data_IF_249557993123
#
_entry.id   IF_249557993123
#
_cell.length_a   1.000
_cell.length_b   1.000
_cell.length_c   1.000
_cell.angle_alpha   90.00
_cell.angle_beta   90.00
_cell.angle_gamma   90.00
#
_symmetry.space_group_name_H-M   'P 1'
#
loop_
_entity.id
_entity.type
_entity.pdbx_description
1 polymer ?
#
# COMPACT_ATOMS: atom_id res chain seq x y z
N UNK A 1 -10.01 -10.80 -2.51
CA UNK A 1 -10.06 -9.52 -3.30
C UNK A 1 -10.24 -7.76 -2.84
N UNK A 2 -9.15 -7.52 -2.49
CA UNK A 2 -9.27 -5.98 -2.19
C UNK A 2 -8.18 -5.40 -3.03
N UNK A 3 -8.78 -4.34 -3.39
CA UNK A 3 -8.37 -3.29 -4.36
C UNK A 3 -7.71 -2.17 -4.12
N UNK A 4 -7.13 -1.35 -4.52
CA UNK A 4 -6.77 0.03 -4.14
C UNK A 4 -6.59 0.90 -5.40
N UNK A 5 -7.54 2.07 -5.25
CA UNK A 5 -7.79 3.00 -6.20
C UNK A 5 -5.97 3.94 -6.12
N UNK A 6 -5.06 4.19 -6.80
CA UNK A 6 -4.41 4.98 -6.08
C UNK A 6 -4.40 6.67 -7.02
N UNK A 7 -3.86 7.36 -6.42
CA UNK A 7 -3.85 8.86 -6.99
C UNK A 7 -3.87 9.24 -8.52
N UNK A 8 -2.99 8.01 -8.89
CA UNK A 8 -2.91 7.85 -10.43
C UNK A 8 -4.10 7.81 -11.22
N UNK A 9 -5.14 7.27 -10.72
CA UNK A 9 -6.60 6.57 -11.16
C UNK A 9 -6.25 5.07 -11.81
N UNK A 10 -5.01 4.42 -11.37
CA UNK A 10 -4.72 3.42 -11.38
C UNK A 10 -5.17 2.40 -10.64
N UNK A 11 -5.24 1.03 -10.97
CA UNK A 11 -5.65 0.14 -9.99
C UNK A 11 -4.76 -0.85 -9.78
N UNK A 12 -4.84 -0.94 -8.22
CA UNK A 12 -3.79 -1.84 -7.72
C UNK A 12 -4.35 -3.26 -7.03
N UNK A 13 -4.06 -4.35 -7.36
CA UNK A 13 -4.95 -5.62 -6.35
C UNK A 13 -3.95 -5.75 -5.16
N UNK A 14 -4.41 -5.91 -3.56
CA UNK A 14 -2.97 -5.49 -3.05
C UNK A 14 -2.78 -7.29 -1.79
N UNK A 15 -4.00 -8.22 -2.96
CA UNK A 15 -3.27 -9.38 -2.66
C UNK A 15 -2.31 -9.82 -3.68
N UNK A 16 -2.08 -9.39 -4.69
CA UNK A 16 -0.88 -9.37 -5.43
C UNK A 16 0.34 -8.57 -5.20
N UNK A 17 0.25 -8.01 -3.80
CA UNK A 17 1.31 -7.39 -3.61
C UNK A 17 2.16 -8.35 -2.41
N UNK A 18 3.92 -8.11 -2.97
CA UNK A 18 4.76 -9.14 -2.15
C UNK A 18 5.20 -8.13 -1.54
N UNK A 19 5.90 -6.69 -2.02
CA UNK A 19 7.15 -5.91 -0.87
C UNK A 19 6.64 -4.39 -1.83
N UNK A 20 6.62 -3.48 -0.79
CA UNK A 20 6.81 -2.35 -0.74
C UNK A 20 7.94 -1.16 -0.27
N UNK A 21 8.91 -1.04 -1.21
CA UNK A 21 10.24 -0.74 -1.11
C UNK A 21 10.57 0.68 -1.85
N UNK A 22 11.35 1.91 -1.02
CA UNK A 22 11.56 2.64 -2.27
C UNK A 22 13.31 2.16 -2.41
N UNK A 23 13.40 2.33 -3.82
CA UNK A 23 14.51 2.20 -4.75
C UNK A 23 15.14 3.19 -4.36
N UNK A 24 15.37 4.64 -3.99
CA UNK A 24 16.34 5.57 -3.60
C UNK A 24 15.75 6.03 -2.12
N UNK A 25 16.39 5.60 -1.23
CA UNK A 25 15.89 6.45 0.77
C UNK A 25 15.37 7.57 0.02
N UNK A 26 16.20 8.91 -0.50
CA UNK A 26 15.73 9.99 -0.77
C UNK A 26 14.60 10.78 -1.57
N UNK A 27 14.11 9.53 -2.32
CA UNK A 27 12.90 9.55 -2.96
C UNK A 27 11.93 9.39 -2.83
N UNK A 28 10.75 10.68 -3.07
CA UNK A 28 9.27 10.73 -2.78
C UNK A 28 8.75 9.50 -3.09
N UNK A 29 8.81 8.56 -4.13
CA UNK A 29 7.90 7.76 -4.92
C UNK A 29 8.32 6.44 -4.11
N UNK A 30 7.02 5.59 -4.01
CA UNK A 30 7.38 4.49 -3.65
C UNK A 30 7.61 3.36 -4.80
N UNK A 31 7.43 2.12 -4.40
CA UNK A 31 7.46 1.17 -5.87
C UNK A 31 6.85 0.10 -4.51
N UNK A 32 5.50 -0.72 -5.23
CA UNK A 32 4.76 -2.25 -5.04
C UNK A 32 4.93 -3.07 -6.02
N UNK A 33 6.02 -3.90 -5.69
CA UNK A 33 6.03 -5.51 -6.18
C UNK A 33 5.27 -6.06 -6.35
N UNK A 34 5.05 -6.35 -7.13
CA UNK A 34 3.70 -7.85 -7.50
C UNK A 34 4.44 -8.78 -7.66
N UNK A 35 3.35 -9.82 -7.24
CA UNK A 35 3.94 -11.72 -7.82
C UNK A 35 4.38 -11.74 -9.14
N UNK A 36 3.60 -11.38 -9.96
CA UNK A 36 3.89 -11.22 -11.25
C UNK A 36 5.47 -11.10 -12.25
N UNK A 37 5.79 -10.06 -10.88
CA UNK A 37 7.36 -9.32 -11.43
C UNK A 37 7.09 -8.09 -12.21
N UNK A 38 6.15 -7.68 -11.71
CA UNK A 38 5.37 -5.76 -12.35
C UNK A 38 6.09 -5.09 -11.02
N UNK A 39 6.41 -4.38 -11.04
CA UNK A 39 5.89 -3.19 -10.02
C UNK A 39 5.67 -1.76 -10.20
N UNK A 40 4.58 -1.42 -9.60
CA UNK A 40 4.32 0.00 -9.80
C UNK A 40 4.60 0.85 -8.90
N UNK A 41 4.43 2.15 -9.72
CA UNK A 41 5.07 3.24 -8.85
C UNK A 41 4.09 3.62 -8.29
N UNK A 42 3.79 3.79 -6.95
CA UNK A 42 2.48 4.42 -5.67
C UNK A 42 3.29 5.34 -5.00
N UNK A 43 2.35 6.43 -4.53
CA UNK A 43 3.18 7.61 -3.61
C UNK A 43 2.70 7.28 -2.22
N UNK A 44 3.24 8.16 -1.25
CA UNK A 44 3.30 7.52 0.41
C UNK A 44 1.89 7.51 0.51
N UNK A 45 1.06 8.16 -0.16
CA UNK A 45 -0.78 8.15 0.39
C UNK A 45 -0.96 6.90 0.20
N UNK A 46 -1.08 5.97 -1.02
CA UNK A 46 -1.15 5.00 -1.54
C UNK A 46 -0.47 4.24 -1.02
N UNK A 47 0.54 4.41 -0.93
CA UNK A 47 1.54 3.17 0.51
C UNK A 47 0.52 3.27 1.78
N UNK A 48 0.50 4.11 1.75
CA UNK A 48 -0.75 4.08 3.35
C UNK A 48 -2.28 3.21 3.38
N UNK A 49 -3.06 3.61 2.19
CA UNK A 49 -3.95 3.28 1.53
C UNK A 49 -3.87 1.69 1.45
N UNK A 50 -3.12 1.29 1.14
CA UNK A 50 -2.45 -0.30 0.26
C UNK A 50 -2.06 -1.35 1.71
N UNK A 51 -1.53 -0.42 2.47
CA UNK A 51 -1.02 -1.22 3.81
C UNK A 51 -2.30 -1.59 4.96
N UNK A 52 -2.99 -0.25 4.45
CA UNK A 52 -4.38 -0.47 5.77
C UNK A 52 -5.45 -1.53 5.12
N UNK A 53 -5.30 -1.52 3.49
CA UNK A 53 -5.94 -2.08 3.35
C UNK A 53 -5.67 -3.72 2.49
N UNK A 54 -4.33 -4.13 2.61
CA UNK A 54 -4.30 -5.60 2.56
C UNK A 54 -3.84 -5.76 4.21
N UNK A 55 -4.23 -5.34 5.13
CA UNK A 55 -3.70 -5.41 6.34
C UNK A 55 -2.87 -5.71 6.88
N UNK A 56 -1.29 -5.07 6.40
CA UNK A 56 0.12 -5.06 6.87
C UNK A 56 0.14 -4.16 7.95
N UNK A 57 -0.84 -3.26 7.58
CA UNK A 57 -0.84 -1.62 9.28
C UNK A 57 -1.61 -3.50 10.58
N UNK A 58 -1.60 -3.61 11.28
CA UNK A 58 -2.22 -3.93 12.25
C UNK A 58 -2.29 -2.58 12.64
N UNK A 59 -3.94 -2.07 12.24
CA UNK A 59 -4.59 -1.14 12.73
C UNK A 59 -4.40 -1.46 14.13
N UNK A 60 -3.66 -1.06 15.12
CA UNK A 60 -3.91 -0.68 16.23
C UNK A 60 -5.01 -0.01 16.66
N UNK A 61 -6.30 -0.35 16.45
CA UNK A 61 -7.78 -0.29 17.43
C UNK A 61 -7.11 0.28 18.36
N UNK A 62 -6.39 1.44 18.51
CA UNK A 62 -6.28 2.33 20.01
C UNK A 62 -7.98 1.87 20.32
N UNK A 63 -8.20 1.43 21.65
CA UNK A 63 -9.50 1.41 22.09
C UNK A 63 -10.34 2.26 22.04
N UNK A 64 -11.47 2.50 21.01
CA UNK A 64 -12.29 3.51 21.67
C UNK A 64 -13.52 2.92 21.97
N UNK A 65 -12.89 4.01 23.32
CA UNK A 65 -13.29 3.79 24.57
C UNK A 65 -14.47 4.91 24.42
N UNK A 66 -15.93 4.14 24.54
CA UNK A 66 -17.54 4.21 24.26
C UNK A 66 -17.81 3.16 24.76
N UNK A 67 -17.96 2.77 26.16
CA UNK A 67 -19.16 3.25 26.92
C UNK A 67 -20.25 2.44 27.50
#
# INVERSE_FOLDING_TARGET
MAFVELENGNWINTDFIESIFKVNPSDTAWKAGLNHGEAADITDADRVQILKTAGFVKIKKEKDNEQ
#
